data_IF_173574740527
#
_entry.id   IF_173574740527
#
_cell.length_a   1.000
_cell.length_b   1.000
_cell.length_c   1.000
_cell.angle_alpha   90.00
_cell.angle_beta   90.00
_cell.angle_gamma   90.00
#
_symmetry.space_group_name_H-M   'P 1'
#
loop_
_entity.id
_entity.type
_entity.pdbx_description
1 polymer ?
#
# COMPACT_ATOMS: atom_id res chain seq x y z
N UNK A 1 28.13 18.75 -22.21
CA UNK A 1 28.02 19.10 -20.95
C UNK A 1 27.30 17.61 -20.46
N UNK A 2 27.86 16.81 -20.39
CA UNK A 2 27.17 15.16 -19.91
C UNK A 2 27.01 15.41 -18.03
N UNK A 3 25.66 15.98 -18.40
CA UNK A 3 24.72 16.31 -16.64
C UNK A 3 24.83 14.56 -16.27
N UNK A 4 25.71 14.23 -15.32
CA UNK A 4 25.36 12.27 -15.05
C UNK A 4 24.42 12.78 -14.38
N UNK A 5 23.95 11.33 -14.19
CA UNK A 5 22.37 11.01 -13.93
C UNK A 5 22.98 11.37 -11.88
N UNK A 6 22.53 12.14 -11.42
CA UNK A 6 22.51 12.64 -10.17
C UNK A 6 21.50 11.02 -9.54
N UNK A 7 22.30 10.29 -7.99
CA UNK A 7 22.07 9.41 -8.30
C UNK A 7 20.73 9.79 -6.70
N UNK A 8 19.66 9.83 -7.45
CA UNK A 8 17.90 9.42 -6.74
C UNK A 8 17.65 8.38 -5.91
N UNK A 9 17.87 8.87 -4.81
CA UNK A 9 16.89 7.58 -3.40
C UNK A 9 15.11 7.73 -3.82
N UNK A 10 14.43 6.91 -3.68
CA UNK A 10 13.42 7.16 -3.84
C UNK A 10 12.51 5.60 -2.89
N UNK A 11 11.34 6.37 -2.24
CA UNK A 11 10.30 5.44 -1.86
C UNK A 11 8.70 5.44 -2.29
N UNK A 12 8.36 4.42 -2.53
CA UNK A 12 7.13 4.30 -2.99
C UNK A 12 6.58 3.74 -1.86
N UNK A 13 4.81 3.99 -1.88
CA UNK A 13 3.52 3.96 -1.41
C UNK A 13 3.30 2.29 -1.04
N UNK A 14 2.68 1.78 -0.47
CA UNK A 14 1.90 0.99 -0.84
C UNK A 14 0.50 1.44 -1.92
N UNK A 15 0.47 0.10 -3.06
CA UNK A 15 -0.49 1.34 -4.16
C UNK A 15 -1.93 1.03 -3.95
N UNK A 16 -2.56 1.71 -4.34
CA UNK A 16 -3.54 2.68 -4.34
C UNK A 16 -4.49 1.98 -5.42
N UNK A 17 -5.46 1.58 -4.85
CA UNK A 17 -6.38 0.95 -6.11
C UNK A 17 -7.62 1.57 -6.63
N UNK A 18 -8.02 2.38 -7.68
CA UNK A 18 -9.05 3.14 -8.14
C UNK A 18 -9.92 2.76 -8.62
N UNK A 19 -11.37 2.37 -8.23
CA UNK A 19 -12.15 2.11 -9.01
C UNK A 19 -13.12 2.19 -9.72
N UNK A 20 -13.73 2.18 -11.32
CA UNK A 20 -14.61 2.61 -12.28
C UNK A 20 -15.25 3.37 -11.83
N UNK A 21 -16.60 3.27 -10.07
CA UNK A 21 -17.23 4.20 -10.03
C UNK A 21 -16.67 5.67 -9.79
N UNK A 22 -15.48 5.90 -9.22
CA UNK A 22 -14.86 7.48 -9.64
C UNK A 22 -14.97 8.10 -10.95
N UNK A 23 -15.09 7.67 -11.74
CA UNK A 23 -15.07 7.96 -12.97
C UNK A 23 -16.07 8.28 -13.60
N UNK A 24 -17.29 7.44 -13.32
CA UNK A 24 -18.26 7.52 -13.71
C UNK A 24 -19.38 8.56 -13.25
N UNK A 25 -18.85 9.09 -12.36
CA UNK A 25 -20.00 10.07 -11.28
C UNK A 25 -18.95 11.78 -11.73
N UNK A 26 -19.26 12.64 -11.71
CA UNK A 26 -18.57 13.74 -12.10
C UNK A 26 -18.18 14.36 -11.09
N UNK A 27 -18.67 14.33 -9.81
CA UNK A 27 -17.98 14.93 -8.07
C UNK A 27 -17.21 13.92 -7.76
N UNK A 28 -17.06 12.94 -8.11
CA UNK A 28 -16.28 11.57 -7.63
C UNK A 28 -14.87 11.59 -8.72
N UNK A 29 -15.04 12.38 -10.17
CA UNK A 29 -14.16 12.55 -10.96
C UNK A 29 -13.22 13.40 -10.68
N UNK A 30 -14.08 14.86 -10.20
CA UNK A 30 -13.50 15.50 -9.79
C UNK A 30 -12.80 15.50 -8.31
N UNK A 31 -13.17 15.25 -7.31
CA UNK A 31 -12.35 14.78 -5.86
C UNK A 31 -11.03 13.89 -6.36
N UNK A 32 -11.25 12.84 -7.35
CA UNK A 32 -10.58 11.91 -7.54
C UNK A 32 -9.11 12.94 -8.21
N UNK A 33 -9.61 13.78 -9.14
CA UNK A 33 -8.07 14.49 -9.64
C UNK A 33 -7.55 15.81 -8.69
N UNK A 34 -8.39 15.85 -7.96
CA UNK A 34 -7.87 16.97 -7.06
C UNK A 34 -6.87 16.02 -6.08
N UNK A 35 -6.97 14.94 -5.85
CA UNK A 35 -6.58 14.15 -4.92
C UNK A 35 -5.26 13.46 -5.77
N UNK A 36 -5.49 13.35 -6.70
CA UNK A 36 -4.18 12.83 -7.88
C UNK A 36 -2.95 13.59 -8.00
N UNK A 37 -3.63 15.59 -8.34
CA UNK A 37 -2.96 16.84 -8.47
C UNK A 37 -2.62 16.90 -7.21
N UNK A 38 -2.88 17.16 -6.04
CA UNK A 38 -2.49 17.60 -4.87
C UNK A 38 -1.36 16.48 -4.51
N UNK A 39 -1.18 15.55 -4.54
CA UNK A 39 0.51 14.59 -4.75
C UNK A 39 1.51 15.31 -5.65
N UNK A 40 0.94 15.41 -6.67
CA UNK A 40 2.19 15.46 -7.70
C UNK A 40 2.63 17.28 -7.46
N UNK A 41 1.23 18.34 -7.36
CA UNK A 41 1.27 19.62 -7.44
C UNK A 41 2.53 19.82 -5.82
N UNK A 42 2.64 18.93 -4.63
CA UNK A 42 3.26 18.60 -3.62
C UNK A 42 4.53 18.46 -3.25
N UNK A 43 5.21 17.96 -5.36
CA UNK A 43 6.38 17.44 -4.95
C UNK A 43 6.53 15.85 -5.18
N UNK A 44 5.71 15.43 -5.13
CA UNK A 44 5.71 13.94 -5.22
C UNK A 44 5.50 13.54 -6.43
N UNK A 45 5.84 12.43 -6.65
CA UNK A 45 5.76 11.47 -8.23
C UNK A 45 4.82 10.62 -8.07
N UNK A 46 3.88 9.49 -8.99
CA UNK A 46 3.33 8.90 -9.48
C UNK A 46 3.57 7.74 -10.88
N UNK A 47 3.11 6.37 -10.63
CA UNK A 47 3.33 5.56 -11.33
C UNK A 47 1.89 5.24 -11.49
N UNK A 48 0.79 5.43 -12.89
CA UNK A 48 -0.59 5.35 -12.67
C UNK A 48 -0.36 3.90 -13.91
N UNK A 49 -0.58 2.72 -13.47
CA UNK A 49 -1.17 1.62 -14.17
C UNK A 49 -2.55 1.38 -14.46
N UNK A 50 -2.89 2.13 -15.58
CA UNK A 50 -4.19 1.38 -16.67
C UNK A 50 -4.23 -0.11 -16.49
N UNK A 51 -5.48 -0.32 -15.65
CA UNK A 51 -5.98 -1.59 -15.35
C UNK A 51 -7.46 -2.06 -15.95
N UNK A 52 -7.54 -2.93 -16.50
CA UNK A 52 -8.86 -3.64 -16.93
C UNK A 52 -9.15 -4.73 -16.31
N UNK A 53 -10.12 -4.04 -14.64
CA UNK A 53 -10.41 -5.12 -14.15
C UNK A 53 -11.07 -6.43 -14.50
N UNK A 54 -11.00 -7.59 -14.53
CA UNK A 54 -11.29 -8.62 -14.89
C UNK A 54 -12.81 -9.23 -15.18
N UNK A 55 -12.95 -9.20 -16.40
CA UNK A 55 -14.75 -9.47 -17.08
C UNK A 55 -14.87 -10.61 -16.07
N UNK A 56 -16.19 -10.85 -15.82
CA UNK A 56 -16.69 -11.83 -15.03
C UNK A 56 -16.52 -13.36 -15.68
N UNK A 57 -16.31 -14.42 -15.39
CA UNK A 57 -16.03 -15.69 -16.69
C UNK A 57 -17.96 -16.00 -17.14
N UNK A 58 -17.59 -16.56 -18.44
CA UNK A 58 -18.99 -17.22 -19.08
C UNK A 58 -20.43 -17.45 -18.22
N UNK A 59 -19.99 -17.40 -17.31
CA UNK A 59 -20.89 -18.45 -16.46
C UNK A 59 -21.96 -17.30 -15.37
N UNK A 60 -21.34 -15.89 -15.05
CA UNK A 60 -21.36 -14.99 -14.70
C UNK A 60 -20.83 -14.98 -12.94
N UNK A 61 -19.41 -15.08 -12.84
CA UNK A 61 -18.74 -14.81 -12.12
C UNK A 61 -16.94 -15.04 -12.15
N UNK A 62 -16.25 -15.09 -10.94
CA UNK A 62 -14.73 -14.77 -11.09
C UNK A 62 -14.38 -16.58 -10.38
N UNK A 63 -13.07 -16.38 -10.77
CA UNK A 63 -12.91 -17.54 -10.31
C UNK A 63 -12.58 -17.74 -8.77
N UNK A 64 -12.58 -18.51 -7.93
CA UNK A 64 -12.18 -19.03 -6.20
C UNK A 64 -10.69 -18.60 -5.91
N UNK A 65 -10.47 -17.61 -5.75
CA UNK A 65 -8.95 -17.24 -5.60
C UNK A 65 -8.53 -16.25 -4.85
N UNK A 66 -7.39 -16.09 -3.94
CA UNK A 66 -7.48 -15.33 -2.82
C UNK A 66 -7.17 -13.83 -3.31
N UNK A 67 -7.37 -13.27 -4.71
CA UNK A 67 -7.56 -12.20 -5.14
C UNK A 67 -8.06 -10.78 -5.06
N UNK A 68 -8.38 -9.96 -4.07
CA UNK A 68 -8.63 -8.52 -3.68
C UNK A 68 -9.83 -8.56 -4.61
N UNK A 69 -11.28 -8.45 -4.10
CA UNK A 69 -12.39 -7.86 -5.05
C UNK A 69 -12.22 -6.83 -5.95
N UNK A 70 -11.27 -5.90 -4.80
CA UNK A 70 -11.16 -4.32 -5.57
C UNK A 70 -10.71 -4.38 -6.73
N UNK A 71 -10.07 -5.05 -7.18
CA UNK A 71 -9.09 -5.33 -8.47
C UNK A 71 -10.12 -5.86 -10.06
N UNK A 72 -11.38 -6.21 -9.50
CA UNK A 72 -12.77 -6.19 -10.29
C UNK A 72 -13.02 -5.04 -10.87
N UNK A 73 -13.23 -4.38 -10.43
CA UNK A 73 -13.48 -2.88 -10.31
C UNK A 73 -12.84 -1.75 -10.92
N UNK A 74 -11.62 -2.09 -10.28
CA UNK A 74 -9.79 -0.66 -10.54
C UNK A 74 -9.84 -0.80 -11.90
N UNK A 75 -9.89 0.60 -12.50
CA UNK A 75 -9.73 1.71 -13.12
C UNK A 75 -7.96 1.85 -13.58
N UNK A 76 -7.54 2.29 -11.85
CA UNK A 76 -6.01 2.79 -12.37
C UNK A 76 -5.62 1.98 -10.85
N UNK A 77 -4.39 1.80 -11.11
CA UNK A 77 -3.50 1.44 -10.25
C UNK A 77 -2.07 2.05 -10.02
N UNK A 78 -2.31 2.68 -8.80
CA UNK A 78 -1.35 4.51 -8.56
C UNK A 78 -0.76 3.95 -7.21
N UNK A 79 0.51 4.24 -7.67
CA UNK A 79 1.80 4.46 -6.60
C UNK A 79 2.51 5.41 -6.59
N UNK A 80 2.08 5.95 -4.98
CA UNK A 80 3.04 7.23 -4.95
C UNK A 80 4.26 7.12 -4.88
N UNK A 81 4.97 8.37 -4.77
CA UNK A 81 6.35 8.37 -4.63
C UNK A 81 7.06 9.38 -4.22
N UNK A 82 8.14 9.19 -3.03
CA UNK A 82 8.94 10.33 -2.84
C UNK A 82 10.00 10.67 -3.22
N UNK A 83 10.67 10.99 -3.76
CA UNK A 83 12.63 10.92 -4.30
C UNK A 83 13.19 12.10 -3.10
N UNK A 84 14.24 11.74 -2.92
CA UNK A 84 15.91 12.85 -2.65
C UNK A 84 16.88 12.44 -2.95
N UNK A 85 17.66 13.65 -2.86
CA UNK A 85 19.35 13.22 -3.53
C UNK A 85 19.84 12.10 -2.57
N UNK A 86 20.68 11.37 -2.82
CA UNK A 86 21.37 10.44 -2.11
C UNK A 86 22.26 10.85 -0.64
N UNK A 87 22.54 12.04 -0.77
CA UNK A 87 23.55 12.59 0.37
C UNK A 87 22.51 13.44 1.06
N UNK A 88 20.96 13.46 1.14
CA UNK A 88 20.31 13.97 1.39
C UNK A 88 20.25 13.68 3.41
N UNK A 89 20.25 14.59 3.75
CA UNK A 89 20.50 14.53 5.45
C UNK A 89 19.11 13.59 6.04
N UNK A 90 19.19 12.50 7.34
CA UNK A 90 18.26 12.32 7.70
C UNK A 90 16.63 12.58 7.65
N UNK A 91 16.71 14.05 8.14
CA UNK A 91 15.87 15.38 8.91
C UNK A 91 15.18 14.83 7.21
N UNK A 92 15.44 15.04 6.33
CA UNK A 92 14.90 15.30 5.46
C UNK A 92 13.96 13.85 4.33
N UNK A 93 14.73 12.74 4.64
CA UNK A 93 14.62 11.83 4.70
C UNK A 93 13.25 11.00 5.11
N UNK A 94 12.95 11.95 6.40
CA UNK A 94 12.24 11.73 7.02
C UNK A 94 10.81 12.59 7.20
N UNK A 95 11.19 13.20 6.78
CA UNK A 95 10.08 14.74 6.08
C UNK A 95 9.21 14.28 5.27
N UNK A 96 10.34 13.74 4.07
CA UNK A 96 9.65 12.75 2.81
C UNK A 96 8.66 11.86 3.51
N UNK A 97 9.27 10.61 4.24
CA UNK A 97 8.31 9.49 4.28
C UNK A 97 7.23 10.14 4.75
N UNK A 98 7.57 10.91 6.02
CA UNK A 98 6.16 11.72 6.52
C UNK A 98 5.36 12.10 5.26
N UNK A 99 5.55 13.10 4.65
CA UNK A 99 4.35 13.26 3.62
C UNK A 99 3.69 12.25 2.79
N UNK A 100 4.54 11.42 2.23
CA UNK A 100 4.34 10.35 1.78
C UNK A 100 3.04 9.47 1.94
N UNK A 101 3.35 9.40 3.52
CA UNK A 101 2.80 8.32 4.29
C UNK A 101 1.66 8.94 5.11
N UNK A 102 1.92 10.04 5.67
CA UNK A 102 0.68 10.45 6.62
C UNK A 102 -0.03 11.65 5.16
N UNK A 103 0.31 12.34 4.74
CA UNK A 103 -0.40 13.40 4.07
C UNK A 103 -0.88 12.86 2.64
N UNK A 104 0.24 12.63 1.79
CA UNK A 104 -0.19 12.50 0.03
C UNK A 104 -0.87 11.32 0.12
N UNK A 105 -0.92 10.07 0.97
CA UNK A 105 -1.89 8.70 0.40
C UNK A 105 -3.07 9.14 1.57
N UNK A 106 -2.94 9.99 2.84
CA UNK A 106 -4.40 10.38 3.35
C UNK A 106 -5.18 11.03 2.16
N UNK A 107 -4.65 12.44 1.20
CA UNK A 107 -5.76 12.28 0.24
C UNK A 107 -5.85 10.86 -0.62
N UNK A 108 -5.55 10.25 -0.87
CA UNK A 108 -5.64 9.06 -2.02
C UNK A 108 -6.97 8.17 -1.20
N UNK A 109 -6.92 7.93 0.00
CA UNK A 109 -7.58 6.90 0.45
C UNK A 109 -8.68 7.91 1.05
N UNK A 110 -9.61 8.95 0.66
CA UNK A 110 -10.51 9.75 0.66
C UNK A 110 -10.87 9.15 -0.17
N UNK A 111 -10.62 8.85 -1.38
CA UNK A 111 -10.99 9.00 -3.14
C UNK A 111 -11.11 7.09 -3.39
N UNK A 112 -9.92 6.21 -2.63
CA UNK A 112 -9.51 4.93 -2.98
C UNK A 112 -9.47 4.36 -1.43
N UNK A 113 -11.26 3.83 -1.01
CA UNK A 113 -10.92 3.77 0.52
C UNK A 113 -10.58 2.16 0.75
N UNK A 114 -9.31 2.37 1.74
CA UNK A 114 -9.06 0.72 2.19
C UNK A 114 -8.46 1.16 3.54
N UNK A 115 -8.63 0.42 4.68
CA UNK A 115 -8.67 1.50 5.98
C UNK A 115 -7.57 0.51 6.58
N UNK A 116 -7.18 -0.78 6.75
CA UNK A 116 -5.56 -1.30 6.74
C UNK A 116 -5.02 -1.63 5.92
N UNK A 117 -3.63 -2.77 6.31
CA UNK A 117 -3.30 -3.49 5.49
C UNK A 117 -4.47 -4.71 4.90
N UNK A 118 -4.44 -5.37 5.74
CA UNK A 118 -5.45 -6.29 5.63
C UNK A 118 -6.77 -6.29 4.75
N UNK A 119 -7.80 -5.31 4.52
CA UNK A 119 -8.38 -4.52 3.69
C UNK A 119 -7.75 -3.97 2.54
N UNK A 120 -6.55 -4.02 2.50
CA UNK A 120 -6.07 -3.12 1.43
C UNK A 120 -5.47 -4.00 0.39
N UNK A 121 -5.02 -4.98 1.07
CA UNK A 121 -4.30 -6.31 0.33
C UNK A 121 -5.16 -7.44 0.27
N UNK A 122 -6.17 -7.82 0.83
CA UNK A 122 -6.99 -8.89 0.57
C UNK A 122 -8.89 -8.68 1.07
N UNK A 123 -9.10 -7.82 1.32
CA UNK A 123 -10.52 -7.14 0.93
C UNK A 123 -11.26 -8.18 2.37
N UNK A 124 -12.54 -8.74 1.87
CA UNK A 124 -13.22 -9.23 2.59
C UNK A 124 -12.61 -10.55 2.63
N UNK A 125 -11.62 -10.87 1.63
CA UNK A 125 -10.90 -12.83 2.02
C UNK A 125 -10.23 -12.76 2.94
N UNK A 126 -9.76 -11.29 3.54
CA UNK A 126 -8.61 -11.60 5.05
C UNK A 126 -9.08 -12.97 6.18
N UNK A 127 -10.21 -13.04 6.58
CA UNK A 127 -10.65 -13.75 7.35
C UNK A 127 -10.18 -15.24 7.00
N UNK A 128 -10.86 -15.21 5.83
CA UNK A 128 -11.01 -16.80 5.51
C UNK A 128 -9.66 -17.11 5.55
N UNK A 129 -8.40 -16.35 4.69
CA UNK A 129 -7.01 -16.59 4.75
C UNK A 129 -6.21 -16.55 5.71
N UNK A 130 -7.04 -15.68 6.58
CA UNK A 130 -6.53 -16.07 8.16
C UNK A 130 -6.59 -17.48 8.97
N UNK A 131 -8.07 -17.66 9.01
CA UNK A 131 -7.92 -19.15 9.38
C UNK A 131 -7.01 -20.24 9.06
N UNK A 132 -7.16 -20.29 7.29
CA UNK A 132 -6.33 -21.04 6.56
C UNK A 132 -4.93 -21.31 6.78
N UNK A 133 -4.06 -19.99 7.00
CA UNK A 133 -3.18 -19.50 7.95
C UNK A 133 -2.84 -20.56 8.81
N UNK A 134 -3.55 -20.28 10.06
CA UNK A 134 -3.41 -20.99 11.09
C UNK A 134 -3.96 -22.65 11.38
N UNK A 135 -4.43 -23.08 10.01
CA UNK A 135 -4.81 -24.12 9.85
C UNK A 135 -3.70 -25.06 9.47
N UNK A 136 -2.72 -24.08 8.19
CA UNK A 136 -1.98 -24.57 7.88
C UNK A 136 -0.24 -24.28 7.98
N UNK A 137 0.23 -23.26 8.96
CA UNK A 137 0.94 -23.03 9.50
C UNK A 137 0.92 -22.66 10.93
N UNK A 138 0.16 -23.28 11.97
CA UNK A 138 0.25 -23.54 13.06
C UNK A 138 1.29 -22.28 14.41
N UNK A 139 2.24 -22.44 13.85
CA UNK A 139 3.15 -22.58 14.28
C UNK A 139 4.03 -21.06 13.72
N UNK A 140 3.21 -20.26 13.16
CA UNK A 140 3.25 -18.65 12.50
C UNK A 140 5.45 -18.84 12.14
N UNK A 141 5.70 -20.06 11.63
CA UNK A 141 6.89 -20.40 11.19
C UNK A 141 7.30 -19.28 10.01
N UNK A 142 6.24 -19.09 9.44
CA UNK A 142 6.28 -18.17 7.43
C UNK A 142 5.96 -16.89 7.70
N UNK A 143 6.37 -16.06 8.84
CA UNK A 143 6.59 -14.73 8.59
C UNK A 143 6.91 -13.64 7.05
N UNK A 144 6.06 -12.68 7.08
CA UNK A 144 6.69 -11.67 6.13
C UNK A 144 5.84 -10.53 6.24
N UNK A 145 6.18 -9.34 6.49
CA UNK A 145 5.99 -7.96 6.57
C UNK A 145 4.44 -7.70 5.83
N UNK A 146 3.50 -7.65 6.74
CA UNK A 146 2.17 -7.15 6.16
C UNK A 146 1.03 -8.48 5.50
N UNK A 147 1.88 -9.50 5.30
CA UNK A 147 1.46 -10.65 5.12
C UNK A 147 0.40 -11.53 5.88
N UNK A 148 -0.56 -12.35 5.81
CA UNK A 148 -1.44 -12.82 6.51
C UNK A 148 -1.27 -13.22 7.65
N UNK A 149 -1.58 -12.75 9.12
CA UNK A 149 -1.32 -13.41 10.33
C UNK A 149 0.21 -12.75 10.90
N UNK A 150 0.29 -11.38 9.86
CA UNK A 150 1.80 -10.94 10.56
C UNK A 150 1.52 -10.06 11.51
N UNK A 151 0.17 -9.67 11.97
CA UNK A 151 -0.19 -8.71 12.70
C UNK A 151 -0.25 -9.53 14.40
N UNK A 152 0.07 -11.03 14.41
CA UNK A 152 0.36 -11.53 15.78
C UNK A 152 1.53 -11.30 16.20
N UNK A 153 2.65 -10.68 15.47
CA UNK A 153 3.82 -10.36 15.59
C UNK A 153 4.06 -9.00 15.46
N UNK A 154 4.99 -8.45 16.25
CA UNK A 154 6.03 -6.85 16.88
C UNK A 154 7.13 -7.16 16.66
N UNK A 155 7.73 -6.18 15.98
CA UNK A 155 9.59 -6.02 15.77
C UNK A 155 9.67 -5.17 17.04
N UNK A 156 10.95 -5.90 17.73
CA UNK A 156 11.17 -5.36 19.38
C UNK A 156 12.07 -3.76 19.08
N UNK A 157 12.37 -3.65 17.90
CA UNK A 157 12.82 -2.23 17.68
C UNK A 157 12.40 -1.21 15.90
N UNK A 158 11.65 -0.28 16.35
CA UNK A 158 11.59 0.34 15.03
C UNK A 158 12.65 1.57 14.43
N UNK A 159 12.95 1.82 13.30
CA UNK A 159 13.40 2.67 13.02
C UNK A 159 13.04 4.28 12.94
N UNK A 160 13.85 5.21 13.41
CA UNK A 160 13.25 6.35 13.77
C UNK A 160 12.00 6.42 14.33
N UNK A 161 11.31 4.81 15.37
CA UNK A 161 10.76 5.28 16.43
C UNK A 161 9.20 5.15 15.42
N UNK A 162 8.78 4.43 14.14
CA UNK A 162 7.75 4.24 13.65
C UNK A 162 7.94 4.03 12.43
N UNK A 163 9.04 3.14 12.07
CA UNK A 163 9.21 2.16 10.85
C UNK A 163 9.47 1.18 11.25
N UNK A 164 9.43 -0.13 10.29
CA UNK A 164 9.50 -1.25 10.57
C UNK A 164 11.04 -1.75 10.53
N UNK A 165 11.70 -1.83 11.56
CA UNK A 165 13.67 -2.76 11.06
C UNK A 165 13.15 -4.25 10.72
N UNK A 166 13.52 -4.19 9.77
CA UNK A 166 14.03 -5.61 9.14
C UNK A 166 15.18 -6.95 10.08
N UNK A 167 15.74 -5.70 10.56
CA UNK A 167 17.25 -6.15 11.58
C UNK A 167 16.62 -6.32 12.96
N UNK A 168 15.46 -6.02 13.46
CA UNK A 168 14.85 -6.26 14.55
C UNK A 168 14.27 -7.61 15.30
N UNK A 169 14.45 -8.50 16.34
CA UNK A 169 14.24 -9.19 16.70
C UNK A 169 12.57 -9.44 16.72
N UNK A 170 12.09 -10.63 15.85
CA UNK A 170 10.51 -10.52 15.82
C UNK A 170 9.83 -11.40 17.17
N UNK A 171 8.90 -10.94 17.64
CA UNK A 171 8.65 -11.29 18.85
C UNK A 171 7.26 -11.42 18.97
N UNK A 172 6.23 -12.63 19.40
CA UNK A 172 5.41 -12.89 19.17
C UNK A 172 4.21 -11.81 20.52
N UNK A 173 2.96 -11.60 20.02
CA UNK A 173 2.27 -10.21 20.60
C UNK A 173 1.79 -10.83 21.85
N UNK A 174 1.78 -10.72 23.13
CA UNK A 174 0.95 -10.70 24.27
C UNK A 174 2.16 -12.39 25.02
N UNK A 175 3.42 -12.60 24.11
CA UNK A 175 4.34 -13.87 24.89
C UNK A 175 4.50 -12.99 26.33
N UNK A 176 4.72 -13.85 27.19
CA UNK A 176 5.61 -13.47 28.17
C UNK A 176 7.34 -13.44 27.82
N UNK A 177 7.46 -11.81 28.22
CA UNK A 177 9.19 -12.17 27.66
C UNK A 177 10.01 -12.51 28.82
#
# INVERSE_FOLDING_TARGET
>A
MSGGAEEANMRSTCPAVFPRANWENATALDQTFAAIRYVIDSGGSMIGVMVRGSAPEAGGGYSDNAVNPAWRETVLHAIGMASWEQESSTEIVEFMSYLLTFDWIKAWRQVSPGADFQQSFWGNKYDRLYELKKKLDPYDLFYAQNAVGSEDWEMSEMIFGNLPSQNSRLCKKGAPR
#
